data_IF_943385950012
#
_entry.id   IF_943385950012
#
_cell.length_a   1.000
_cell.length_b   1.000
_cell.length_c   1.000
_cell.angle_alpha   90.00
_cell.angle_beta   90.00
_cell.angle_gamma   90.00
#
_symmetry.space_group_name_H-M   'P 1'
#
loop_
_entity.id
_entity.type
_entity.pdbx_description
1 polymer ?
#
# COMPACT_ATOMS: atom_id res chain seq x y z
N UNK A 1 1.20 2.99 -8.16
CA UNK A 1 1.66 3.81 -7.52
C UNK A 1 1.71 4.42 -6.27
N UNK A 2 2.07 3.44 -5.55
CA UNK A 2 2.24 3.54 -4.04
C UNK A 2 3.33 4.37 -3.79
N UNK A 3 3.19 5.94 -2.89
CA UNK A 3 3.54 6.79 -2.60
C UNK A 3 4.13 6.80 -1.24
N UNK A 4 5.58 6.47 -0.75
CA UNK A 4 5.88 6.56 0.50
C UNK A 4 6.08 8.44 0.77
N UNK A 5 4.77 9.26 1.27
CA UNK A 5 5.65 10.52 1.46
C UNK A 5 5.37 10.38 3.18
N UNK A 6 6.12 9.38 3.31
CA UNK A 6 6.14 9.22 4.71
C UNK A 6 6.81 9.89 5.90
N UNK A 7 7.94 10.69 5.37
CA UNK A 7 8.88 10.88 6.64
C UNK A 7 8.84 12.79 6.83
N UNK A 8 8.74 13.47 5.69
CA UNK A 8 8.60 14.52 5.81
C UNK A 8 7.65 15.92 6.18
N UNK A 9 6.78 15.31 6.02
CA UNK A 9 5.15 15.99 5.75
C UNK A 9 4.28 16.01 7.50
N UNK A 10 4.12 14.59 7.89
CA UNK A 10 3.40 14.11 8.69
C UNK A 10 3.92 13.89 10.67
N UNK A 11 5.41 14.44 10.98
CA UNK A 11 5.57 14.36 12.28
C UNK A 11 5.14 15.37 13.21
N UNK A 12 4.54 16.39 12.54
CA UNK A 12 3.68 17.57 13.51
C UNK A 12 2.65 16.93 13.76
N UNK A 13 1.84 16.22 13.41
CA UNK A 13 0.40 16.10 13.56
C UNK A 13 -0.03 14.71 14.54
N UNK A 14 1.06 14.20 14.56
CA UNK A 14 1.11 12.83 15.36
C UNK A 14 0.19 11.60 15.16
N UNK A 15 -0.09 11.82 13.64
CA UNK A 15 -0.93 10.93 13.19
C UNK A 15 0.00 10.46 11.89
N UNK A 16 -0.09 9.01 11.80
CA UNK A 16 0.31 7.94 10.52
C UNK A 16 -0.37 8.04 9.54
N UNK A 17 -0.37 8.38 8.28
CA UNK A 17 -1.33 8.36 7.38
C UNK A 17 -0.73 7.85 5.83
N UNK A 18 -1.18 6.84 5.33
CA UNK A 18 -0.66 6.54 3.95
C UNK A 18 -1.56 6.85 3.22
N UNK A 19 -1.30 7.01 1.97
CA UNK A 19 -2.37 7.17 0.76
C UNK A 19 -2.53 6.09 -0.21
N UNK A 20 -3.24 5.45 -0.13
CA UNK A 20 -3.31 4.40 -1.55
C UNK A 20 -4.23 4.41 -2.30
N UNK A 21 -3.69 4.29 -3.70
CA UNK A 21 -4.38 4.42 -4.91
C UNK A 21 -4.39 3.86 -5.59
N UNK A 22 -5.06 2.91 -6.23
CA UNK A 22 -5.63 1.75 -6.81
C UNK A 22 -6.19 1.96 -8.19
N UNK A 23 -5.36 1.11 -9.56
CA UNK A 23 -5.95 0.98 -10.67
C UNK A 23 -6.09 -0.73 -10.87
N UNK A 24 -6.86 -0.89 -11.42
CA UNK A 24 -7.25 -2.20 -11.56
C UNK A 24 -7.73 -2.71 -13.38
N UNK A 25 -7.23 -3.30 -13.50
CA UNK A 25 -7.88 -4.11 -14.86
C UNK A 25 -8.79 -5.70 -14.85
N UNK A 26 -9.72 -6.45 -14.94
CA UNK A 26 -10.04 -7.42 -14.71
C UNK A 26 -8.74 -8.33 -15.93
N UNK A 27 -8.19 -9.43 -15.16
CA UNK A 27 -7.38 -10.18 -16.42
C UNK A 27 -7.76 -11.88 -16.11
N UNK A 28 -8.01 -12.85 -16.87
CA UNK A 28 -7.95 -14.01 -16.82
C UNK A 28 -6.83 -14.57 -16.17
N UNK A 29 -6.21 -14.39 -15.56
CA UNK A 29 -5.05 -14.97 -14.81
C UNK A 29 -3.90 -14.08 -13.79
N UNK A 30 -3.47 -15.09 -13.26
CA UNK A 30 -2.64 -14.51 -12.16
C UNK A 30 -1.17 -14.54 -12.56
N UNK A 31 -0.75 -13.46 -12.35
CA UNK A 31 0.98 -13.07 -13.01
C UNK A 31 1.63 -13.87 -12.06
N UNK A 32 2.87 -14.34 -12.47
CA UNK A 32 3.72 -14.91 -11.59
C UNK A 32 4.69 -13.98 -11.41
N UNK A 33 4.91 -13.23 -12.47
CA UNK A 33 5.80 -12.04 -11.11
C UNK A 33 4.90 -10.55 -11.20
N UNK A 34 5.69 -9.53 -10.38
CA UNK A 34 5.14 -8.31 -10.48
C UNK A 34 6.51 -7.28 -10.19
N UNK A 35 6.22 -6.49 -10.48
CA UNK A 35 7.46 -5.44 -10.54
C UNK A 35 7.22 -4.58 -9.16
N UNK A 36 7.85 -4.68 -8.27
CA UNK A 36 7.52 -2.67 -7.18
C UNK A 36 8.77 -1.84 -7.47
N UNK A 37 8.03 -0.66 -7.95
CA UNK A 37 8.94 0.27 -8.31
C UNK A 37 8.71 1.18 -6.86
N UNK A 38 10.16 2.16 -6.63
CA UNK A 38 10.22 2.60 -5.56
C UNK A 38 10.59 3.94 -5.55
N UNK A 39 10.32 5.19 -5.15
CA UNK A 39 10.98 6.52 -5.41
C UNK A 39 10.68 6.96 -3.90
N UNK A 40 11.89 8.02 -3.75
CA UNK A 40 11.83 8.81 -2.44
C UNK A 40 11.39 10.42 -3.13
N UNK A 41 10.09 11.12 -2.88
CA UNK A 41 9.69 11.94 -3.44
C UNK A 41 9.47 12.17 -4.85
N UNK A 42 10.11 13.24 -5.14
CA UNK A 42 9.72 13.79 -6.81
C UNK A 42 10.69 12.97 -7.44
N UNK A 43 10.70 12.47 -8.46
CA UNK A 43 11.21 11.64 -9.35
C UNK A 43 11.71 13.01 -9.97
N UNK A 44 12.99 13.15 -10.00
CA UNK A 44 13.55 13.86 -10.92
C UNK A 44 14.10 13.69 -12.77
N UNK A 45 14.83 13.77 -12.75
CA UNK A 45 14.97 13.37 -15.06
C UNK A 45 16.66 13.16 -14.19
N UNK A 46 16.97 12.73 -12.73
CA UNK A 46 18.05 12.07 -12.48
C UNK A 46 18.55 11.06 -11.34
N UNK A 47 16.95 11.30 -11.29
CA UNK A 47 17.05 10.08 -10.16
C UNK A 47 16.19 8.72 -10.36
N UNK A 48 17.68 7.80 -10.12
CA UNK A 48 17.14 6.79 -10.62
C UNK A 48 16.08 6.07 -9.36
N UNK A 49 14.68 5.19 -10.36
CA UNK A 49 13.63 4.41 -9.87
C UNK A 49 14.31 3.03 -9.30
N UNK A 50 14.31 2.48 -8.46
CA UNK A 50 14.64 1.74 -7.47
C UNK A 50 13.25 1.02 -7.82
N UNK A 51 13.69 -0.17 -9.11
CA UNK A 51 12.66 -1.35 -8.97
C UNK A 51 13.25 -2.97 -8.35
N UNK A 52 12.07 -3.53 -7.82
CA UNK A 52 12.27 -4.86 -7.43
C UNK A 52 11.11 -6.17 -8.32
N UNK A 53 11.62 -6.95 -8.65
CA UNK A 53 10.80 -7.97 -8.90
C UNK A 53 10.68 -9.27 -8.24
N UNK A 54 9.54 -9.67 -7.93
CA UNK A 54 9.04 -10.34 -6.71
C UNK A 54 7.83 -11.33 -7.81
N UNK A 55 7.36 -12.27 -6.75
CA UNK A 55 6.27 -13.46 -7.26
C UNK A 55 5.57 -13.16 -6.08
N UNK A 56 4.05 -13.53 -7.09
CA UNK A 56 2.65 -12.75 -6.73
C UNK A 56 2.36 -13.29 -5.55
N UNK A 57 2.55 -14.54 -4.69
CA UNK A 57 2.28 -14.92 -3.85
C UNK A 57 2.90 -14.08 -2.29
N UNK A 58 3.96 -13.60 -2.86
CA UNK A 58 4.29 -12.56 -2.09
C UNK A 58 4.09 -11.37 -1.58
N UNK A 59 3.55 -10.90 -2.58
CA UNK A 59 2.60 -9.62 -2.68
C UNK A 59 1.09 -9.57 -2.09
N UNK A 60 0.51 -10.95 -2.35
CA UNK A 60 -0.92 -11.04 -2.05
C UNK A 60 -1.01 -12.11 -1.45
N UNK A 61 -1.21 -12.22 -0.19
CA UNK A 61 -1.55 -13.38 0.91
C UNK A 61 -3.09 -13.62 1.63
N UNK A 62 -2.87 -15.20 0.69
CA UNK A 62 -4.79 -15.70 1.38
C UNK A 62 -4.43 -16.19 2.40
N UNK A 63 -4.92 -15.79 3.63
CA UNK A 63 -5.28 -16.31 5.05
C UNK A 63 -6.26 -16.29 5.47
N UNK A 64 -7.15 -17.36 5.19
CA UNK A 64 -8.50 -17.71 5.72
C UNK A 64 -9.50 -17.10 4.87
N UNK A 65 -10.67 -15.95 5.24
CA UNK A 65 -10.98 -15.17 4.52
C UNK A 65 -10.44 -13.59 4.20
N UNK A 66 -9.15 -13.26 5.25
CA UNK A 66 -8.11 -12.20 4.89
C UNK A 66 -7.66 -12.22 4.09
N UNK A 67 -7.65 -11.20 3.35
CA UNK A 67 -6.28 -10.61 2.05
C UNK A 67 -5.24 -9.61 2.36
N UNK A 68 -3.79 -10.00 2.55
CA UNK A 68 -3.03 -9.55 2.69
C UNK A 68 -2.50 -8.43 1.32
N UNK A 69 -2.28 -7.66 1.14
CA UNK A 69 -1.25 -6.91 0.53
C UNK A 69 -0.18 -6.26 1.01
N UNK A 70 0.90 -7.00 0.74
CA UNK A 70 2.48 -6.44 0.73
C UNK A 70 3.01 -5.52 -0.47
N UNK A 71 3.63 -4.54 -0.17
CA UNK A 71 4.60 -3.70 -0.83
C UNK A 71 5.90 -3.74 -0.42
N UNK A 72 7.06 -4.65 -0.94
CA UNK A 72 8.11 -4.54 -0.11
C UNK A 72 8.79 -3.46 -0.84
N UNK A 73 9.77 -2.66 0.08
CA UNK A 73 10.98 -1.72 -0.61
C UNK A 73 12.09 -2.01 -1.05
N UNK A 74 12.37 -3.04 0.00
CA UNK A 74 13.40 -3.95 -0.43
C UNK A 74 13.70 -5.50 -0.36
N UNK A 75 14.34 -6.03 -0.65
CA UNK A 75 14.80 -7.86 -0.37
C UNK A 75 14.88 -7.97 0.75
N UNK A 76 15.48 -7.06 1.88
CA UNK A 76 14.81 -7.14 3.53
C UNK A 76 13.73 -7.30 3.74
N UNK A 77 13.24 -6.23 3.37
CA UNK A 77 11.35 -6.31 3.85
C UNK A 77 10.85 -7.66 3.23
N UNK A 78 11.17 -8.29 2.47
CA UNK A 78 10.34 -9.81 2.20
C UNK A 78 11.06 -10.57 2.98
N UNK A 79 12.55 -10.77 3.22
CA UNK A 79 13.23 -11.68 4.33
C UNK A 79 12.48 -11.55 5.71
N UNK A 80 12.49 -10.34 6.24
CA UNK A 80 11.78 -10.18 7.73
C UNK A 80 10.54 -10.57 7.49
N UNK A 81 9.39 -10.54 6.55
CA UNK A 81 8.38 -10.69 6.28
C UNK A 81 8.34 -12.52 6.37
N UNK A 82 8.66 -13.30 5.46
CA UNK A 82 9.17 -14.72 5.22
C UNK A 82 9.37 -15.01 6.52
N UNK A 83 10.14 -14.37 7.70
CA UNK A 83 10.55 -14.84 9.16
C UNK A 83 9.27 -14.76 9.82
N UNK A 84 8.65 -13.43 9.70
CA UNK A 84 7.29 -13.14 11.00
C UNK A 84 6.33 -14.32 10.16
N UNK A 85 6.26 -14.85 9.23
CA UNK A 85 5.37 -15.19 8.76
C UNK A 85 5.28 -16.72 9.44
N UNK A 86 6.66 -17.39 9.85
CA UNK A 86 7.14 -18.80 10.39
C UNK A 86 6.68 -18.55 11.78
N UNK A 87 5.92 -17.48 12.32
CA UNK A 87 5.73 -17.80 13.90
C UNK A 87 4.50 -18.00 14.14
N UNK A 88 4.59 -18.96 14.92
CA UNK A 88 3.41 -20.02 15.17
C UNK A 88 1.95 -18.94 16.03
N UNK A 89 3.25 -17.66 16.67
CA UNK A 89 1.74 -17.10 17.81
C UNK A 89 1.84 -15.69 17.02
N UNK A 90 0.76 -15.30 17.14
CA UNK A 90 0.48 -13.97 16.75
C UNK A 90 0.44 -13.18 18.54
N UNK A 91 0.65 -11.62 18.45
CA UNK A 91 0.02 -10.93 19.76
C UNK A 91 -1.09 -11.19 20.08
N UNK A 92 -1.85 -11.69 19.80
CA UNK A 92 -3.46 -11.60 20.24
C UNK A 92 -3.11 -12.93 21.04
N UNK A 93 -2.72 -13.63 20.78
CA UNK A 93 -1.72 -15.01 21.96
C UNK A 93 -1.25 -15.30 23.08
N UNK A 94 -0.08 -13.78 23.20
CA UNK A 94 0.12 -13.41 23.87
C UNK A 94 -0.69 -12.28 25.13
N UNK A 95 -1.62 -12.20 24.55
CA UNK A 95 -2.52 -11.02 25.18
C UNK A 95 -2.49 -9.56 24.58
N UNK A 96 -1.46 -9.28 24.17
CA UNK A 96 -1.38 -7.95 23.46
C UNK A 96 -2.08 -7.76 22.39
N UNK A 97 -2.86 -6.46 22.50
CA UNK A 97 -3.34 -5.86 21.45
C UNK A 97 -2.45 -4.82 20.77
N UNK A 98 -2.63 -4.07 19.33
CA UNK A 98 -1.92 -2.94 18.87
C UNK A 98 -2.83 -2.20 18.93
N UNK A 99 -2.40 -1.36 19.66
CA UNK A 99 -3.17 0.28 19.46
C UNK A 99 -2.51 1.24 17.95
N UNK A 100 -4.26 0.90 16.82
CA UNK A 100 -3.75 1.33 15.26
C UNK A 100 -4.08 2.93 15.57
N UNK A 101 -3.97 3.23 16.64
CA UNK A 101 -4.60 4.93 16.71
C UNK A 101 -5.87 5.46 16.35
N UNK A 102 -6.62 6.32 16.32
CA UNK A 102 -7.96 6.93 15.92
C UNK A 102 -8.17 7.08 14.30
N UNK A 103 -8.94 5.86 14.51
CA UNK A 103 -9.45 5.83 13.16
C UNK A 103 -10.25 6.91 12.49
N UNK A 104 -9.40 7.41 11.56
CA UNK A 104 -10.56 8.42 10.97
C UNK A 104 -11.34 8.38 10.08
N UNK A 105 -13.11 7.70 10.02
CA UNK A 105 -13.57 7.54 8.66
C UNK A 105 -14.03 8.60 7.87
N UNK A 106 -13.03 9.20 7.12
CA UNK A 106 -13.47 9.89 5.98
C UNK A 106 -13.60 9.17 4.68
N UNK A 107 -14.98 9.32 3.94
CA UNK A 107 -15.34 9.04 3.01
C UNK A 107 -16.14 9.97 1.90
N UNK A 108 -15.64 10.42 1.03
CA UNK A 108 -16.09 11.62 0.41
C UNK A 108 -17.09 11.36 -0.59
N UNK A 109 -17.82 10.05 -0.41
CA UNK A 109 -18.86 9.54 -1.30
C UNK A 109 -19.81 10.55 -2.29
N UNK A 110 -20.09 11.60 -1.65
CA UNK A 110 -20.74 12.56 -2.45
C UNK A 110 -20.18 13.15 -3.91
N UNK A 111 -18.45 12.53 -3.68
CA UNK A 111 -17.87 13.35 -4.98
C UNK A 111 -17.30 12.00 -5.52
N UNK A 112 -18.00 11.15 -5.73
CA UNK A 112 -17.79 9.66 -6.41
C UNK A 112 -18.85 10.27 -7.95
N UNK A 113 -17.85 9.59 -8.82
CA UNK A 113 -18.40 9.83 -10.33
C UNK A 113 -19.26 7.87 -10.57
N UNK A 114 -20.52 8.50 -11.02
CA UNK A 114 -21.15 6.68 -11.00
C UNK A 114 -20.47 7.08 -12.68
N UNK A 115 -20.46 7.30 -13.89
CA UNK A 115 -19.74 7.53 -14.62
C UNK A 115 -18.65 8.01 -15.18
N UNK A 116 -17.67 7.27 -16.14
CA UNK A 116 -16.06 8.23 -16.07
C UNK A 116 -16.85 8.42 -17.29
N UNK A 117 -16.83 10.07 -17.54
CA UNK A 117 -16.88 10.76 -19.15
C UNK A 117 -15.87 10.71 -19.63
N UNK A 118 -15.14 10.02 -20.66
CA UNK A 118 -13.80 9.45 -20.98
C UNK A 118 -14.00 10.96 -21.85
N UNK A 119 -14.43 11.83 -22.31
CA UNK A 119 -14.07 13.35 -22.38
C UNK A 119 -13.65 14.36 -21.40
N UNK A 120 -13.35 13.96 -20.03
CA UNK A 120 -12.78 14.99 -19.14
C UNK A 120 -11.83 14.30 -18.38
N UNK A 121 -10.38 15.35 -18.34
CA UNK A 121 -9.87 14.33 -16.82
C UNK A 121 -10.01 14.27 -15.60
N UNK A 122 -10.17 13.25 -14.74
CA UNK A 122 -10.47 12.71 -13.52
C UNK A 122 -9.07 13.02 -12.71
N UNK A 123 -9.33 13.12 -11.55
CA UNK A 123 -8.36 13.26 -10.81
C UNK A 123 -8.57 12.70 -9.14
N UNK A 124 -7.55 11.57 -8.33
CA UNK A 124 -8.49 11.44 -7.20
C UNK A 124 -8.72 12.72 -6.24
N UNK A 125 -9.44 13.02 -5.56
CA UNK A 125 -9.49 14.03 -4.22
C UNK A 125 -9.00 13.37 -2.98
N UNK A 126 -7.74 14.08 -2.90
CA UNK A 126 -6.95 13.42 -2.04
C UNK A 126 -7.26 14.86 -0.78
N UNK A 127 -7.73 14.45 0.79
CA UNK A 127 -7.36 15.41 2.02
C UNK A 127 -6.34 14.99 2.33
N UNK A 128 -5.35 16.30 2.48
CA UNK A 128 -4.33 16.86 3.60
C UNK A 128 -4.51 17.92 4.32
N UNK A 129 -4.41 17.01 5.38
CA UNK A 129 -4.63 18.12 6.76
C UNK A 129 -3.24 19.14 6.97
#
# INVERSE_FOLDING_TARGET
MIRDIHKMYFQKYNVLQENVILTAMKTSGIPKEVLVSISNGRVNENEELKAITTTYDKIIIEKGDDIIMRIPASELDELVAMHIDRFSNNMGSFGLKVSTGRVVPFRAKDYLLNDVNMGHNHVPLIWMP
#
